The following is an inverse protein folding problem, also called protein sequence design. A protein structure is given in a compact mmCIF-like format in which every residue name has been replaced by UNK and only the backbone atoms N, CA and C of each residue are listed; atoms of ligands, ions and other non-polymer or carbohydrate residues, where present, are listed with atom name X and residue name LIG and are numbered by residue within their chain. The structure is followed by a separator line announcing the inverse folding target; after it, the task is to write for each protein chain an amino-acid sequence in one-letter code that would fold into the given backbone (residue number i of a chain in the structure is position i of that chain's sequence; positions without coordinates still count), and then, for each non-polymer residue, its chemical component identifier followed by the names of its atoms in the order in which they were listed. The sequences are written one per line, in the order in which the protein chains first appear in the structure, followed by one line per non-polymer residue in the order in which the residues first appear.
data_IF_979717534932
#
_entry.id   IF_979717534932
#
_cell.length_a   1.000
_cell.length_b   1.000
_cell.length_c   1.000
_cell.angle_alpha   90.00
_cell.angle_beta   90.00
_cell.angle_gamma   90.00
#
_symmetry.space_group_name_H-M   'P 1'
#
loop_
_entity.id
_entity.type
_entity.pdbx_description
1 polymer ?
#
# COMPACT_ATOMS: atom_id res chain seq x y z
N UNK A 1 2.39 -15.19 -13.19
CA UNK A 1 2.10 -15.96 -11.69
C UNK A 1 3.26 -16.42 -10.95
N UNK A 2 3.37 -18.00 -11.62
CA UNK A 2 4.75 -18.35 -11.26
C UNK A 2 5.74 -17.88 -10.66
N UNK A 3 6.43 -17.21 -11.99
CA UNK A 3 7.84 -16.22 -11.62
C UNK A 3 7.74 -15.28 -10.59
N UNK A 4 6.89 -14.93 -10.10
CA UNK A 4 6.52 -13.95 -8.45
C UNK A 4 6.56 -14.26 -7.66
N UNK A 5 5.73 -15.85 -7.59
CA UNK A 5 5.75 -16.80 -6.49
C UNK A 5 7.61 -17.54 -6.06
N UNK A 6 8.31 -17.25 -7.01
CA UNK A 6 9.51 -17.64 -7.15
C UNK A 6 10.21 -16.64 -6.76
N UNK A 7 9.98 -15.30 -6.64
CA UNK A 7 10.73 -14.06 -6.52
C UNK A 7 10.33 -13.85 -4.92
N UNK A 8 9.18 -13.52 -4.53
CA UNK A 8 8.60 -12.71 -3.16
C UNK A 8 7.81 -14.02 -2.41
N UNK A 9 7.79 -13.28 -1.52
CA UNK A 9 7.79 -13.88 -0.14
C UNK A 9 5.59 -13.70 -0.27
N UNK A 10 5.00 -14.47 0.59
CA UNK A 10 3.69 -13.76 1.10
C UNK A 10 3.47 -12.45 1.42
N UNK A 11 4.48 -12.32 2.30
CA UNK A 11 4.62 -11.00 2.68
C UNK A 11 5.18 -9.54 1.65
N UNK A 12 5.65 -10.03 0.62
CA UNK A 12 6.29 -9.18 -0.50
C UNK A 12 7.49 -8.92 -0.47
N UNK A 13 8.35 -9.60 0.45
CA UNK A 13 9.90 -9.41 0.41
C UNK A 13 10.36 -10.28 -0.47
N UNK A 14 11.56 -9.96 -0.90
CA UNK A 14 12.65 -10.85 -2.00
C UNK A 14 13.13 -11.99 -1.56
N UNK A 15 12.52 -13.14 -1.15
CA UNK A 15 13.08 -14.64 -1.39
C UNK A 15 14.78 -14.49 -1.42
N UNK A 16 15.18 -15.23 -0.27
CA UNK A 16 16.74 -15.10 0.02
C UNK A 16 17.56 -16.26 -1.26
N UNK A 17 16.49 -17.12 -1.81
CA UNK A 17 16.98 -17.94 -3.20
C UNK A 17 16.33 -17.50 -4.50
N UNK A 18 15.41 -16.05 -4.72
CA UNK A 18 15.20 -15.73 -5.84
C UNK A 18 16.32 -15.51 -6.91
N UNK A 19 17.40 -15.22 -6.68
CA UNK A 19 18.76 -15.92 -7.72
C UNK A 19 20.08 -16.85 -6.98
N UNK A 20 20.52 -17.37 -7.56
CA UNK A 20 21.66 -18.02 -7.59
C UNK A 20 22.92 -17.06 -6.74
N UNK A 21 22.66 -15.85 -7.00
CA UNK A 21 23.25 -14.43 -6.60
C UNK A 21 23.30 -14.33 -5.78
N UNK A 22 22.01 -13.75 -5.30
CA UNK A 22 21.37 -12.93 -4.16
C UNK A 22 21.57 -14.37 -3.10
N UNK A 23 21.33 -16.00 -3.22
CA UNK A 23 21.90 -16.44 -2.41
C UNK A 23 23.24 -16.39 -1.38
N UNK A 24 24.10 -16.62 -2.97
CA UNK A 24 25.33 -16.23 -2.28
C UNK A 24 25.62 -15.46 -1.45
N UNK A 25 25.47 -13.64 -1.47
CA UNK A 25 25.70 -12.83 -1.18
C UNK A 25 24.92 -12.70 0.49
N UNK A 26 23.78 -12.93 0.74
CA UNK A 26 23.03 -13.24 1.45
C UNK A 26 23.52 -14.04 2.57
N UNK A 27 24.25 -15.64 2.26
CA UNK A 27 25.33 -16.37 2.99
C UNK A 27 26.93 -15.70 3.29
N UNK A 28 27.39 -15.17 2.18
CA UNK A 28 28.44 -14.31 2.67
C UNK A 28 27.43 -12.91 3.89
N UNK A 29 27.15 -12.20 3.85
CA UNK A 29 26.61 -11.05 4.56
C UNK A 29 26.35 -12.11 6.20
N UNK A 30 25.25 -13.17 6.09
CA UNK A 30 25.39 -13.49 7.48
C UNK A 30 26.57 -13.97 7.86
N UNK A 31 27.88 -14.83 7.22
CA UNK A 31 29.07 -14.63 7.85
C UNK A 31 29.87 -13.77 7.78
N UNK A 32 29.66 -12.34 7.48
CA UNK A 32 30.82 -11.67 7.63
C UNK A 32 29.71 -10.86 9.19
N UNK A 33 28.89 -10.88 8.87
CA UNK A 33 27.90 -10.45 10.24
C UNK A 33 28.98 -11.20 11.74
N UNK A 34 28.84 -12.77 11.41
CA UNK A 34 29.12 -13.16 12.56
C UNK A 34 30.83 -13.19 13.01
N UNK A 35 31.59 -12.76 11.83
CA UNK A 35 33.07 -12.59 11.76
C UNK A 35 33.08 -10.89 12.72
N UNK A 36 32.25 -10.21 12.02
CA UNK A 36 32.46 -8.47 12.56
C UNK A 36 32.14 -8.84 14.19
N UNK A 37 31.02 -8.90 14.69
CA UNK A 37 30.98 -9.66 16.16
C UNK A 37 31.88 -10.03 17.32
N UNK A 38 32.28 -11.40 16.69
CA UNK A 38 32.84 -12.12 16.85
C UNK A 38 34.76 -10.94 16.63
N UNK A 39 35.19 -9.94 16.27
CA UNK A 39 36.65 -9.38 15.86
C UNK A 39 36.10 -7.90 16.89
N UNK A 40 34.57 -7.49 16.81
CA UNK A 40 34.51 -6.54 18.39
C UNK A 40 34.38 -7.22 19.65
N UNK A 41 33.57 -8.47 20.06
CA UNK A 41 33.87 -9.49 21.18
C UNK A 41 35.51 -9.25 21.55
N UNK A 42 36.31 -9.77 20.72
CA UNK A 42 37.67 -10.01 21.10
C UNK A 42 38.51 -8.51 20.78
N UNK A 43 37.96 -7.75 20.39
CA UNK A 43 38.74 -6.37 21.08
C UNK A 43 38.24 -5.79 22.13
N UNK A 44 37.03 -5.87 22.47
CA UNK A 44 36.26 -5.37 23.66
C UNK A 44 37.44 -6.07 25.04
N UNK A 45 37.51 -7.51 24.55
CA UNK A 45 38.54 -8.17 25.83
C UNK A 45 39.92 -8.07 25.70
N UNK A 46 40.45 -7.24 24.53
CA UNK A 46 41.63 -7.40 24.58
C UNK A 46 42.05 -5.74 24.97
N UNK A 47 41.24 -4.62 24.82
CA UNK A 47 41.20 -3.65 25.65
C UNK A 47 40.54 -2.93 26.61
N UNK A 48 39.70 -4.22 27.58
CA UNK A 48 39.13 -3.85 28.60
C UNK A 48 39.71 -3.18 29.60
N UNK A 49 40.91 -2.89 30.16
CA UNK A 49 41.78 -2.22 30.68
C UNK A 49 41.48 -0.60 30.62
N UNK A 50 41.43 -0.23 29.43
CA UNK A 50 41.08 1.04 28.68
C UNK A 50 39.77 1.47 28.17
N UNK A 51 39.09 0.62 28.79
CA UNK A 51 37.42 1.22 28.75
C UNK A 51 36.71 1.79 29.55
N UNK A 52 35.89 2.59 29.76
CA UNK A 52 34.98 3.25 30.66
C UNK A 52 34.04 2.43 30.98
N UNK A 53 33.45 1.69 29.67
CA UNK A 53 32.43 0.67 29.87
C UNK A 53 32.56 -0.75 28.86
N UNK A 54 32.54 -1.79 29.78
CA UNK A 54 32.33 -2.98 29.04
C UNK A 54 31.83 -3.17 28.24
N UNK A 55 30.92 -2.58 26.91
CA UNK A 55 30.29 -2.71 26.00
C UNK A 55 30.57 -2.07 24.52
N UNK A 56 29.78 -2.74 23.74
CA UNK A 56 30.04 -1.86 22.28
C UNK A 56 28.64 -1.07 22.18
N UNK A 57 29.32 0.20 21.68
CA UNK A 57 28.35 0.81 21.67
C UNK A 57 28.34 1.51 20.11
N UNK A 58 26.89 1.69 19.63
CA UNK A 58 26.55 1.97 18.30
C UNK A 58 26.92 3.49 17.65
N UNK A 59 27.65 3.92 17.28
CA UNK A 59 27.85 5.26 16.55
C UNK A 59 27.75 5.50 15.10
N UNK A 60 26.85 6.01 14.15
CA UNK A 60 25.91 5.76 12.87
C UNK A 60 26.19 4.66 12.86
N UNK A 61 26.79 3.97 11.49
CA UNK A 61 26.97 2.79 10.87
C UNK A 61 28.20 1.97 11.63
N UNK A 62 28.33 2.27 12.65
CA UNK A 62 29.94 1.79 13.22
C UNK A 62 29.73 1.33 14.71
N UNK A 63 29.85 -0.09 15.24
CA UNK A 63 30.47 -0.49 16.48
C UNK A 63 31.45 -0.26 16.81
N UNK A 64 31.50 0.71 18.12
CA UNK A 64 32.75 1.23 18.49
C UNK A 64 32.81 0.94 20.30
N UNK A 65 34.06 0.77 20.48
CA UNK A 65 34.29 0.60 22.14
C UNK A 65 33.91 1.96 22.55
N UNK A 66 34.12 2.09 23.95
CA UNK A 66 33.88 3.02 24.55
C UNK A 66 34.75 3.00 25.34
N UNK A 67 36.15 4.15 25.12
CA UNK A 67 37.63 4.16 25.56
C UNK A 67 37.24 5.57 26.29
N UNK A 68 38.29 5.17 27.58
CA UNK A 68 39.05 6.54 28.24
C UNK A 68 39.71 7.57 27.60
N UNK A 69 39.94 8.59 27.48
CA UNK A 69 40.68 9.72 26.92
C UNK A 69 41.95 9.11 26.85
N UNK A 70 42.22 8.75 28.48
CA UNK A 70 44.11 9.09 28.35
C UNK A 70 44.23 7.76 27.75
N UNK A 71 43.81 6.80 26.60
CA UNK A 71 44.20 5.58 26.27
C UNK A 71 43.67 5.71 24.88
N UNK A 72 43.11 7.07 24.40
CA UNK A 72 42.55 7.05 22.96
C UNK A 72 44.04 6.66 22.10
N UNK A 73 44.88 6.76 22.21
CA UNK A 73 46.25 6.26 21.43
C UNK A 73 46.46 4.95 21.52
N UNK A 74 46.37 4.11 22.71
CA UNK A 74 46.56 2.71 22.59
C UNK A 74 45.55 1.48 21.80
N UNK A 75 44.75 2.22 21.64
CA UNK A 75 44.06 1.33 20.69
C UNK A 75 43.85 1.58 19.06
N UNK A 76 44.70 1.12 18.36
CA UNK A 76 44.57 1.01 16.83
C UNK A 76 43.42 1.55 16.17
N UNK A 77 42.46 2.68 15.74
CA UNK A 77 40.94 2.31 15.09
C UNK A 77 40.55 3.77 14.50
N UNK A 78 39.37 3.65 14.28
CA UNK A 78 39.05 4.81 14.34
C UNK A 78 37.83 5.71 15.06
N UNK A 79 38.27 7.02 15.39
CA UNK A 79 37.19 7.63 16.27
C UNK A 79 36.28 8.33 15.41
N UNK A 80 34.78 7.87 15.95
CA UNK A 80 33.55 7.77 15.34
C UNK A 80 32.89 8.83 16.12
N UNK A 81 33.11 9.28 17.55
CA UNK A 81 32.82 10.08 18.47
C UNK A 81 33.15 10.37 19.67
N UNK A 82 33.07 11.42 20.72
CA UNK A 82 33.60 11.98 21.77
C UNK A 82 32.42 12.59 22.84
N UNK A 83 32.80 11.85 23.50
CA UNK A 83 31.65 12.33 24.49
C UNK A 83 31.42 13.86 25.50
N UNK A 84 30.00 14.25 25.82
CA UNK A 84 30.10 15.73 25.82
C UNK A 84 31.31 15.98 27.11
N UNK A 85 31.27 15.18 27.95
CA UNK A 85 32.48 15.40 29.11
C UNK A 85 33.50 15.12 28.67
N UNK A 86 33.96 14.85 27.66
CA UNK A 86 35.31 14.40 27.04
C UNK A 86 36.37 14.04 27.51
N UNK A 87 35.62 12.72 28.33
CA UNK A 87 36.07 11.68 29.04
C UNK A 87 35.78 10.25 28.54
N UNK A 88 34.90 10.17 27.42
CA UNK A 88 35.32 8.78 26.82
C UNK A 88 35.00 9.21 25.32
N UNK A 89 36.28 8.41 24.40
CA UNK A 89 36.22 8.19 23.18
C UNK A 89 35.86 7.24 22.44
N UNK A 90 34.69 7.32 21.44
CA UNK A 90 34.33 6.11 20.54
C UNK A 90 35.12 5.42 19.44
N UNK A 91 35.51 4.22 19.58
CA UNK A 91 36.65 3.63 18.58
C UNK A 91 36.33 2.83 18.04
N UNK A 92 36.51 2.69 16.95
CA UNK A 92 36.14 1.58 15.72
C UNK A 92 37.45 1.03 15.65
N UNK A 93 38.24 -0.54 16.37
CA UNK A 93 39.10 -1.06 15.84
C UNK A 93 39.37 -1.46 14.71
N UNK A 94 40.37 -1.24 13.87
CA UNK A 94 40.72 -1.25 12.34
C UNK A 94 40.47 -2.20 12.07
N UNK A 95 40.48 -3.68 13.04
CA UNK A 95 40.58 -5.15 12.37
C UNK A 95 38.56 -5.14 12.39
N UNK A 96 38.05 -4.61 13.43
CA UNK A 96 36.53 -4.37 13.25
C UNK A 96 36.04 -3.94 11.57
N UNK A 97 36.88 -2.64 12.12
CA UNK A 97 36.37 -1.61 10.00
C UNK A 97 36.86 -2.18 8.94
N UNK A 98 37.66 -3.17 8.76
CA UNK A 98 37.90 -3.81 7.45
C UNK A 98 37.08 -4.65 7.02
N UNK A 99 36.05 -5.31 8.57
CA UNK A 99 35.28 -6.34 8.22
C UNK A 99 33.97 -5.94 8.03
N UNK A 100 33.74 -4.63 8.54
CA UNK A 100 32.22 -3.31 8.29
C UNK A 100 32.58 -3.51 6.68
N UNK A 101 33.74 -2.63 5.95
CA UNK A 101 33.67 -2.07 4.52
C UNK A 101 33.58 -3.59 4.14
N UNK A 102 34.19 -4.98 3.85
CA UNK A 102 33.72 -6.10 3.45
C UNK A 102 32.41 -5.98 3.18
N UNK A 103 31.79 -5.94 4.47
CA UNK A 103 30.01 -6.30 4.48
C UNK A 103 29.84 -5.14 3.75
N UNK A 104 29.93 -3.77 4.05
CA UNK A 104 29.27 -2.47 3.24
C UNK A 104 29.12 -2.95 1.36
N UNK A 105 30.25 -3.35 0.65
CA UNK A 105 30.82 -3.48 -0.03
C UNK A 105 29.05 -5.03 -0.69
N UNK A 106 29.28 -5.93 0.30
CA UNK A 106 28.09 -7.13 0.26
C UNK A 106 26.73 -6.62 -0.05
N UNK A 107 26.89 -5.59 0.90
CA UNK A 107 25.11 -4.88 0.65
C UNK A 107 24.69 -3.77 -0.45
N UNK A 108 25.27 -3.31 -0.44
CA UNK A 108 25.31 -2.56 -2.57
C UNK A 108 25.28 -3.29 -3.01
N UNK A 109 25.96 -4.80 -3.32
CA UNK A 109 26.24 -5.95 -4.14
C UNK A 109 24.55 -6.48 -4.08
N UNK A 110 24.08 -6.51 -2.98
CA UNK A 110 22.69 -7.15 -2.58
C UNK A 110 21.91 -6.39 -3.62
N UNK A 111 21.89 -4.45 -3.15
CA UNK A 111 20.97 -4.00 -3.76
C UNK A 111 21.45 -3.53 -5.35
N UNK A 112 22.23 -3.78 -6.04
CA UNK A 112 22.25 -4.12 -7.39
C UNK A 112 21.81 -5.15 -7.95
N UNK A 113 21.89 -6.30 -7.21
CA UNK A 113 21.13 -7.43 -7.54
C UNK A 113 19.96 -7.78 -7.43
N UNK A 114 19.10 -7.03 -6.45
CA UNK A 114 17.22 -6.93 -6.12
C UNK A 114 17.00 -5.68 -7.11
N UNK A 115 17.96 -5.08 -7.61
CA UNK A 115 17.39 -3.74 -8.42
C UNK A 115 17.55 -4.58 -9.93
N UNK A 116 18.22 -5.30 -10.43
CA UNK A 116 18.37 -6.14 -11.50
C UNK A 116 17.16 -7.44 -11.63
N UNK A 117 17.09 -7.99 -10.29
CA UNK A 117 15.89 -8.91 -10.31
C UNK A 117 14.44 -8.22 -10.41
N UNK A 118 14.32 -6.98 -9.64
CA UNK A 118 12.93 -6.06 -10.41
C UNK A 118 12.53 -5.26 -11.44
N UNK A 119 13.96 -5.44 -12.16
CA UNK A 119 13.77 -4.51 -12.93
C UNK A 119 13.32 -5.45 -14.10
N UNK A 120 14.01 -7.10 -14.05
CA UNK A 120 13.56 -7.80 -15.11
C UNK A 120 12.06 -8.14 -14.75
N UNK A 121 11.34 -8.05 -13.73
CA UNK A 121 9.55 -8.15 -13.55
C UNK A 121 9.31 -7.25 -14.21
N UNK A 122 9.61 -5.99 -13.58
CA UNK A 122 8.99 -4.80 -14.21
C UNK A 122 9.01 -4.98 -15.69
N UNK A 123 9.58 -4.84 -16.70
CA UNK A 123 9.62 -5.44 -17.83
C UNK A 123 8.68 -6.11 -18.56
N UNK A 124 9.02 -7.36 -17.75
CA UNK A 124 7.89 -8.48 -18.38
C UNK A 124 6.43 -7.95 -18.07
N UNK A 125 6.10 -7.55 -17.00
CA UNK A 125 4.66 -6.82 -16.57
C UNK A 125 4.35 -5.25 -17.88
N UNK A 126 5.57 -4.54 -18.27
CA UNK A 126 5.86 -3.89 -18.67
C UNK A 126 5.39 -4.14 -20.58
N UNK A 127 5.70 -5.35 -20.84
CA UNK A 127 5.17 -6.05 -22.39
C UNK A 127 3.67 -6.41 -22.16
N UNK A 128 3.23 -6.65 -21.16
CA UNK A 128 2.01 -7.10 -21.18
C UNK A 128 0.56 -5.80 -20.84
N UNK A 129 1.16 -4.60 -20.53
CA UNK A 129 0.54 -3.14 -20.00
C UNK A 129 -0.33 -2.96 -20.56
N UNK A 130 -1.00 -3.27 -21.99
CA UNK A 130 -1.92 -2.85 -22.70
C UNK A 130 -2.89 -3.80 -22.26
N UNK A 131 -2.68 -5.11 -22.40
CA UNK A 131 -3.84 -6.20 -21.64
C UNK A 131 -4.36 -6.16 -20.13
N UNK A 132 -3.12 -5.66 -18.76
CA UNK A 132 -3.75 -4.90 -17.74
C UNK A 132 -4.33 -3.88 -17.96
N UNK A 133 -4.30 -2.76 -18.90
CA UNK A 133 -5.28 -2.01 -18.58
C UNK A 133 -6.46 -2.30 -19.49
N UNK A 134 -7.03 -2.96 -20.67
CA UNK A 134 -8.13 -3.15 -21.26
C UNK A 134 -8.67 -4.06 -20.06
N UNK A 135 -8.17 -5.16 -18.93
CA UNK A 135 -8.86 -5.99 -17.83
C UNK A 135 -9.35 -5.05 -16.71
N UNK A 136 -8.28 -3.79 -16.61
CA UNK A 136 -8.86 -3.29 -15.70
C UNK A 136 -10.00 -2.17 -16.09
N UNK A 137 -10.12 -2.06 -17.11
CA UNK A 137 -11.47 -1.24 -17.96
C UNK A 137 -12.69 -1.77 -17.52
N UNK A 138 -12.11 -3.24 -18.40
CA UNK A 138 -13.25 -4.28 -18.27
C UNK A 138 -14.03 -4.74 -16.89
N UNK A 139 -12.69 -4.58 -15.70
CA UNK A 139 -13.55 -5.05 -14.74
C UNK A 139 -14.49 -3.97 -13.77
N UNK A 140 -14.07 -2.37 -14.16
CA UNK A 140 -14.62 -1.08 -13.98
C UNK A 140 -16.20 -1.17 -15.06
N UNK A 141 -15.75 -1.56 -15.79
CA UNK A 141 -17.90 -1.60 -16.28
C UNK A 141 -18.43 -2.74 -15.45
N UNK A 142 -17.80 -3.89 -15.15
CA UNK A 142 -18.48 -5.01 -15.20
C UNK A 142 -18.95 -4.76 -13.35
N UNK A 143 -17.69 -4.47 -12.57
CA UNK A 143 -18.02 -3.81 -11.10
C UNK A 143 -19.27 -2.07 -10.82
N UNK A 144 -19.45 -1.74 -11.66
CA UNK A 144 -20.42 -0.56 -11.91
C UNK A 144 -22.08 -1.18 -12.49
N UNK A 145 -21.47 -2.19 -13.63
CA UNK A 145 -22.96 -3.30 -13.66
C UNK A 145 -23.69 -3.90 -12.33
N UNK A 146 -22.50 -4.78 -11.56
CA UNK A 146 -23.22 -5.29 -10.36
C UNK A 146 -23.43 -4.32 -8.75
N UNK A 147 -23.02 -3.10 -9.47
CA UNK A 147 -23.38 -1.91 -8.30
C UNK A 147 -24.78 -1.52 -8.63
N UNK A 148 -24.89 -1.51 -9.52
CA UNK A 148 -26.72 -0.79 -10.45
C UNK A 148 -27.44 -2.25 -10.25
N UNK A 149 -26.92 -3.42 -10.46
CA UNK A 149 -27.89 -4.72 -9.61
C UNK A 149 -28.30 -4.73 -8.49
N UNK A 150 -27.37 -4.42 -7.65
CA UNK A 150 -27.58 -4.74 -6.42
C UNK A 150 -28.21 -3.73 -5.40
N UNK A 151 -28.41 -2.42 -6.40
CA UNK A 151 -29.03 -1.11 -5.95
C UNK A 151 -30.12 -1.54 -6.10
N UNK A 152 -30.63 -2.02 -7.70
CA UNK A 152 -32.20 -2.50 -7.97
C UNK A 152 -32.63 -3.36 -7.18
N UNK A 153 -31.98 -4.42 -6.60
CA UNK A 153 -32.51 -5.62 -5.83
C UNK A 153 -32.71 -5.00 -4.06
N UNK A 154 -31.86 -4.26 -3.77
CA UNK A 154 -32.46 -3.65 -2.39
C UNK A 154 -33.73 -2.54 -2.28
N UNK A 155 -34.23 -1.83 -3.91
CA UNK A 155 -35.28 -0.93 -4.08
C UNK A 155 -36.27 -2.12 -4.37
N UNK A 156 -36.27 -3.03 -5.00
CA UNK A 156 -37.29 -4.02 -5.86
C UNK A 156 -37.40 -3.30 -7.21
N UNK A 157 -36.39 -2.55 -7.82
CA UNK A 157 -36.56 -1.66 -9.21
C UNK A 157 -36.64 -2.82 -10.24
N UNK A 158 -37.62 -2.09 -11.64
CA UNK A 158 -37.89 -2.90 -12.57
C UNK A 158 -37.41 -1.98 -13.40
N UNK A 159 -36.50 -2.46 -14.69
CA UNK A 159 -36.48 -2.18 -15.94
C UNK A 159 -36.96 -0.70 -16.76
N UNK A 160 -36.78 0.55 -16.63
CA UNK A 160 -37.56 1.24 -17.20
C UNK A 160 -37.73 1.05 -19.16
N UNK A 161 -38.59 0.96 -19.39
CA UNK A 161 -38.87 1.09 -20.68
C UNK A 161 -39.08 2.91 -21.10
N UNK A 162 -38.28 3.34 -21.86
CA UNK A 162 -37.73 4.82 -22.34
C UNK A 162 -38.69 4.98 -23.66
N UNK A 163 -39.43 6.48 -23.24
CA UNK A 163 -40.68 6.28 -24.69
C UNK A 163 -40.41 8.11 -24.66
N UNK A 164 -40.60 8.71 -25.70
CA UNK A 164 -40.00 10.20 -25.76
C UNK A 164 -41.85 10.80 -25.62
N UNK A 165 -42.80 9.97 -25.89
CA UNK A 165 -44.08 10.20 -25.82
C UNK A 165 -44.99 10.52 -25.01
N UNK A 166 -44.47 9.36 -23.93
CA UNK A 166 -45.44 9.60 -22.66
C UNK A 166 -44.18 9.06 -21.73
N UNK A 167 -44.96 9.73 -20.65
CA UNK A 167 -44.40 9.50 -19.07
C UNK A 167 -45.47 8.43 -18.27
N UNK A 168 -45.39 7.03 -18.10
CA UNK A 168 -46.03 6.38 -17.45
C UNK A 168 -45.37 5.28 -15.90
N UNK A 169 -45.39 6.34 -14.88
CA UNK A 169 -44.60 5.77 -13.28
C UNK A 169 -45.70 5.06 -12.92
N UNK A 170 -45.99 3.71 -12.80
CA UNK A 170 -47.08 2.82 -12.14
C UNK A 170 -46.21 2.85 -10.83
N UNK A 171 -46.88 2.79 -10.06
CA UNK A 171 -46.84 2.18 -8.31
C UNK A 171 -45.65 2.85 -7.89
N UNK A 172 -44.84 4.27 -8.27
CA UNK A 172 -43.86 4.49 -7.99
C UNK A 172 -43.48 5.20 -6.56
N UNK A 173 -42.28 4.42 -6.04
CA UNK A 173 -41.87 4.78 -4.49
C UNK A 173 -40.92 5.71 -4.76
N UNK A 174 -40.57 6.46 -3.51
CA UNK A 174 -39.44 6.89 -3.20
C UNK A 174 -38.28 6.34 -3.00
N UNK A 175 -36.89 5.73 -3.39
CA UNK A 175 -35.65 5.04 -2.82
C UNK A 175 -35.49 4.77 -1.92
N UNK A 176 -35.31 6.05 -1.33
CA UNK A 176 -34.75 6.35 -0.15
C UNK A 176 -36.00 6.54 1.08
N UNK A 177 -37.09 6.46 0.83
CA UNK A 177 -37.97 6.23 1.96
C UNK A 177 -38.14 4.58 2.31
N UNK A 178 -37.46 3.69 3.45
CA UNK A 178 -38.01 3.13 3.38
C UNK A 178 -39.35 1.96 4.23
N UNK A 179 -39.99 2.90 4.62
CA UNK A 179 -40.84 2.67 5.90
C UNK A 179 -41.96 3.63 5.51
N UNK A 180 -43.42 3.58 5.18
CA UNK A 180 -44.17 3.97 5.10
C UNK A 180 -44.62 4.92 3.79
N UNK A 181 -43.64 4.75 2.87
CA UNK A 181 -44.22 4.93 1.62
C UNK A 181 -45.34 4.14 1.13
N UNK A 182 -45.94 5.57 0.52
CA UNK A 182 -47.16 5.21 -0.37
C UNK A 182 -47.05 5.63 -1.76
N UNK A 183 -47.01 4.01 -2.66
CA UNK A 183 -46.79 3.96 -3.97
C UNK A 183 -47.78 5.42 -4.80
N UNK A 184 -46.93 6.00 -5.77
CA UNK A 184 -48.02 7.04 -6.34
C UNK A 184 -48.04 6.43 -8.27
N UNK A 185 -49.15 6.87 -9.01
CA UNK A 185 -49.20 6.60 -10.29
C UNK A 185 -49.66 7.59 -10.97
N UNK A 186 -48.43 7.73 -11.93
CA UNK A 186 -48.45 9.03 -12.69
C UNK A 186 -48.54 8.80 -13.98
N UNK A 187 -49.23 9.65 -15.05
CA UNK A 187 -49.81 9.21 -16.39
C UNK A 187 -49.49 11.06 -16.95
N UNK A 188 -48.44 11.21 -17.95
CA UNK A 188 -48.52 12.11 -18.75
C UNK A 188 -48.24 11.71 -20.04
N UNK A 189 -49.51 12.46 -20.85
CA UNK A 189 -49.08 11.93 -22.11
C UNK A 189 -48.18 13.47 -23.06
N UNK A 190 -47.66 13.27 -24.35
CA UNK A 190 -47.25 14.27 -24.83
C UNK A 190 -48.37 15.26 -24.99
N UNK A 191 -49.27 15.40 -25.12
CA UNK A 191 -50.46 16.48 -25.58
C UNK A 191 -50.43 17.33 -24.37
N UNK A 192 -50.11 16.72 -23.34
CA UNK A 192 -50.44 17.19 -21.48
C UNK A 192 -48.99 17.97 -21.34
N UNK A 193 -49.06 19.34 -21.51
CA UNK A 193 -47.73 20.39 -20.87
C UNK A 193 -47.24 20.35 -19.96
N UNK A 194 -47.89 19.86 -18.45
CA UNK A 194 -47.76 19.71 -16.90
C UNK A 194 -48.88 18.88 -16.38
N UNK A 195 -48.20 18.94 -15.04
CA UNK A 195 -48.99 17.88 -14.08
C UNK A 195 -49.34 18.83 -12.89
N UNK A 196 -50.52 18.86 -12.60
CA UNK A 196 -50.76 19.85 -11.65
C UNK A 196 -51.39 19.22 -9.73
N UNK A 197 -50.30 19.55 -8.96
CA UNK A 197 -50.22 18.53 -7.59
C UNK A 197 -50.88 19.26 -6.92
N UNK A 198 -51.90 19.10 -6.25
CA UNK A 198 -52.80 19.97 -5.04
C UNK A 198 -52.72 18.96 -4.00
N UNK A 199 -53.12 19.55 -2.78
CA UNK A 199 -53.48 18.91 -1.62
C UNK A 199 -52.92 19.80 -0.42
N UNK A 200 -53.44 19.10 1.27
CA UNK A 200 -52.82 19.41 2.48
C UNK A 200 -51.35 19.82 2.22
N UNK A 201 -50.93 20.28 3.08
CA UNK A 201 -49.47 20.75 3.04
C UNK A 201 -48.80 19.00 4.07
N UNK A 202 -49.49 18.03 4.74
CA UNK A 202 -48.87 17.25 5.26
C UNK A 202 -48.95 15.85 4.13
N UNK A 203 -50.12 16.44 3.16
CA UNK A 203 -50.40 15.02 2.27
C UNK A 203 -49.14 14.75 0.67
N UNK A 204 -48.21 15.07 1.10
CA UNK A 204 -46.94 14.16 0.56
C UNK A 204 -46.80 14.83 -0.83
N UNK A 205 -47.03 16.12 -1.35
CA UNK A 205 -47.11 17.03 -2.75
C UNK A 205 -45.69 16.99 -2.80
N UNK A 206 -44.45 17.61 -1.95
CA UNK A 206 -43.39 17.53 -2.06
C UNK A 206 -42.50 16.01 -2.50
N UNK A 207 -42.79 15.32 -1.81
CA UNK A 207 -42.08 13.46 -2.14
C UNK A 207 -42.71 13.55 -3.30
N UNK A 208 -43.96 12.94 -3.60
CA UNK A 208 -44.39 13.21 -5.04
C UNK A 208 -43.82 13.70 -6.21
N UNK A 209 -43.48 15.03 -6.29
CA UNK A 209 -42.35 15.66 -7.03
C UNK A 209 -41.06 15.30 -7.31
N UNK A 210 -40.31 15.15 -5.98
CA UNK A 210 -38.86 14.74 -5.83
C UNK A 210 -38.94 13.20 -6.39
N UNK A 211 -39.72 12.34 -6.17
CA UNK A 211 -39.91 10.99 -6.27
C UNK A 211 -39.92 10.50 -8.20
N UNK A 212 -40.85 11.73 -8.93
CA UNK A 212 -41.01 11.70 -10.22
C UNK A 212 -39.76 12.22 -10.84
N UNK A 213 -39.10 13.20 -10.40
CA UNK A 213 -37.93 14.07 -10.86
C UNK A 213 -36.88 13.39 -10.61
N UNK A 214 -36.32 12.11 -8.81
CA UNK A 214 -35.40 11.31 -8.80
C UNK A 214 -35.73 10.11 -9.64
N UNK A 215 -36.91 9.07 -9.83
CA UNK A 215 -36.98 8.08 -10.71
C UNK A 215 -36.73 8.05 -12.26
N UNK A 216 -36.68 9.87 -12.81
CA UNK A 216 -36.53 10.38 -13.97
C UNK A 216 -34.61 10.06 -14.52
N UNK A 217 -34.44 11.47 -13.15
CA UNK A 217 -32.95 11.23 -13.62
C UNK A 217 -32.46 9.87 -13.32
N UNK A 218 -32.37 8.76 -12.69
CA UNK A 218 -32.30 7.26 -12.27
C UNK A 218 -32.23 6.57 -13.70
N UNK A 219 -33.17 6.62 -14.26
CA UNK A 219 -33.84 6.04 -15.81
C UNK A 219 -32.78 6.66 -16.35
N UNK A 220 -32.32 7.95 -16.62
CA UNK A 220 -31.68 8.51 -17.05
C UNK A 220 -29.60 8.06 -17.38
N UNK A 221 -29.59 7.72 -16.07
CA UNK A 221 -28.36 7.46 -15.19
C UNK A 221 -28.11 5.73 -15.85
N UNK A 222 -29.31 5.42 -15.94
CA UNK A 222 -29.13 3.68 -16.71
C UNK A 222 -29.46 2.98 -15.49
N UNK A 223 -30.01 3.55 -14.19
CA UNK A 223 -30.12 2.78 -13.08
C UNK A 223 -32.14 2.27 -13.25
N UNK A 224 -32.03 1.34 -12.46
CA UNK A 224 -33.47 0.37 -12.69
C UNK A 224 -34.24 1.46 -11.82
N UNK A 225 -35.59 1.09 -11.69
CA UNK A 225 -36.62 1.95 -11.53
C UNK A 225 -38.06 1.64 -10.80
#
# INVERSE_FOLDING_TARGET
YKKFDIVFTDEGDIKSDATPVLARIRKQLKTIDQRYNKSLHSALNQYMSYLNESVVVTRGDALCLAVSESYKNSIKGVIHDVSQSKQTVYIEPFASKQIRDEKNILIEEEKKEIYKVLQALTYEVFEHIDLFIKQIHTLRVYDAIQAKMRFAESINANLPEISMETMYLKDARHPEIVQGVVPITVHLEKTQKGLFISGPNTGGKTVTLKTIGLIHLMAQAGLFI
#
